data_IF_073284117127
#
_entry.id   IF_073284117127
#
_cell.length_a   1.000
_cell.length_b   1.000
_cell.length_c   1.000
_cell.angle_alpha   90.00
_cell.angle_beta   90.00
_cell.angle_gamma   90.00
#
_symmetry.space_group_name_H-M   'P 1'
#
loop_
_entity.id
_entity.type
_entity.pdbx_description
1 polymer ?
#
# COMPACT_ATOMS: atom_id res chain seq x y z
N UNK A 1 57.99 -23.15 -5.22
CA UNK A 1 56.92 -22.51 -5.60
C UNK A 1 55.96 -22.30 -4.86
N UNK A 2 55.88 -20.94 -4.63
CA UNK A 2 55.12 -20.97 -3.60
C UNK A 2 53.52 -20.19 -3.88
N UNK A 3 52.61 -20.75 -3.49
CA UNK A 3 51.27 -20.47 -3.36
C UNK A 3 50.96 -19.49 -2.46
N UNK A 4 50.50 -18.19 -2.97
CA UNK A 4 49.91 -16.83 -2.49
C UNK A 4 47.81 -17.75 -1.96
N UNK A 5 47.84 -17.78 -1.12
CA UNK A 5 46.29 -18.23 -1.11
C UNK A 5 45.18 -16.63 -0.84
N UNK A 6 44.83 -16.70 -1.66
CA UNK A 6 43.92 -15.09 -1.64
C UNK A 6 43.10 -15.48 -0.77
N UNK A 7 43.18 -14.33 0.11
CA UNK A 7 41.79 -14.32 0.92
C UNK A 7 40.62 -13.32 0.19
N UNK A 8 39.26 -13.95 0.08
CA UNK A 8 38.47 -13.53 -1.06
C UNK A 8 37.78 -12.65 0.83
N UNK A 9 37.86 -11.34 0.36
CA UNK A 9 36.82 -10.08 1.37
C UNK A 9 35.34 -11.03 1.46
N UNK A 10 35.04 -11.41 2.20
CA UNK A 10 33.36 -11.60 2.42
C UNK A 10 32.37 -10.22 2.72
N UNK A 11 32.46 -9.54 1.67
CA UNK A 11 31.64 -8.51 1.76
C UNK A 11 30.29 -8.94 2.50
N UNK A 12 29.98 -8.57 3.79
CA UNK A 12 29.05 -8.26 4.51
C UNK A 12 27.75 -7.64 3.37
N UNK A 13 27.04 -8.81 3.01
CA UNK A 13 25.98 -8.00 2.69
C UNK A 13 25.39 -7.75 3.90
N UNK A 14 25.15 -6.06 4.07
CA UNK A 14 24.30 -5.87 4.88
C UNK A 14 22.78 -5.58 4.28
N UNK A 15 21.67 -5.68 4.66
CA UNK A 15 20.34 -5.67 4.15
C UNK A 15 20.27 -3.81 4.66
N UNK A 16 20.77 -3.46 3.88
CA UNK A 16 20.25 -1.92 4.31
C UNK A 16 19.14 -2.12 4.01
N UNK A 17 18.36 -1.48 5.14
CA UNK A 17 16.79 -1.99 5.52
C UNK A 17 16.98 0.00 4.51
N UNK A 18 16.10 -0.26 3.44
CA UNK A 18 15.91 0.46 2.22
C UNK A 18 14.59 1.30 2.85
N UNK A 19 15.28 2.71 2.65
CA UNK A 19 13.82 3.77 2.93
C UNK A 19 12.37 3.03 2.54
N UNK A 20 11.34 3.30 3.74
CA UNK A 20 10.38 2.97 3.15
C UNK A 20 9.50 3.42 1.49
N UNK A 21 8.61 2.67 0.61
CA UNK A 21 8.31 3.73 -0.32
C UNK A 21 7.55 4.33 -0.48
N UNK A 22 7.14 5.07 -0.92
CA UNK A 22 5.78 5.47 -0.90
C UNK A 22 4.39 5.23 -1.37
N UNK A 23 3.47 5.46 -0.71
CA UNK A 23 2.08 4.28 -0.90
C UNK A 23 0.85 5.40 -1.51
N UNK A 24 0.18 4.94 -2.34
CA UNK A 24 -0.67 5.45 -2.89
C UNK A 24 -2.38 4.86 -2.38
N UNK A 25 -2.72 5.73 -1.83
CA UNK A 25 -4.05 5.01 -1.74
C UNK A 25 -5.20 5.82 -2.47
N UNK A 26 -5.83 5.29 -3.72
CA UNK A 26 -6.40 5.72 -4.16
C UNK A 26 -8.16 5.16 -3.87
N UNK A 27 -8.89 6.34 -4.72
CA UNK A 27 -10.40 6.16 -4.70
C UNK A 27 -10.90 6.18 -6.20
N UNK A 28 -12.05 5.94 -6.55
CA UNK A 28 -12.44 5.54 -7.62
C UNK A 28 -13.92 6.42 -7.37
N UNK A 29 -14.52 7.31 -7.65
CA UNK A 29 -15.67 7.80 -7.99
C UNK A 29 -16.42 7.49 -8.99
N UNK A 30 -17.65 6.37 -8.73
CA UNK A 30 -18.83 6.42 -9.56
C UNK A 30 -18.57 5.38 -10.68
N UNK A 31 -19.86 4.32 -10.38
CA UNK A 31 -19.85 3.12 -10.99
C UNK A 31 -19.49 3.02 -12.48
N UNK A 32 -19.67 4.14 -12.99
CA UNK A 32 -19.72 3.78 -14.28
C UNK A 32 -17.81 4.22 -14.93
N UNK A 33 -17.45 4.94 -14.05
CA UNK A 33 -16.17 4.85 -14.28
C UNK A 33 -15.00 3.45 -13.44
N UNK A 34 -15.55 2.85 -12.72
CA UNK A 34 -15.17 1.96 -12.02
C UNK A 34 -15.20 0.64 -13.17
N UNK A 35 -16.42 0.40 -13.90
CA UNK A 35 -17.13 -0.33 -15.00
C UNK A 35 -15.81 -0.06 -16.06
N UNK A 36 -15.42 1.34 -17.00
CA UNK A 36 -15.32 1.63 -17.65
C UNK A 36 -13.34 1.15 -17.59
N UNK A 37 -13.02 1.49 -16.01
CA UNK A 37 -11.45 1.01 -16.32
C UNK A 37 -11.34 -0.38 -15.92
N UNK A 38 -12.50 -0.69 -15.25
CA UNK A 38 -12.30 -2.58 -15.36
C UNK A 38 -12.48 -2.97 -16.60
N UNK A 39 -13.43 -2.84 -17.06
CA UNK A 39 -13.76 -3.64 -18.73
C UNK A 39 -12.47 -3.38 -19.51
N UNK A 40 -11.42 -2.08 -19.72
CA UNK A 40 -10.22 -1.50 -20.62
C UNK A 40 -9.40 -2.72 -20.51
N UNK A 41 -9.24 -3.71 -19.47
CA UNK A 41 -8.35 -4.39 -19.15
C UNK A 41 -8.70 -6.14 -18.70
N UNK A 42 -10.00 -6.21 -18.87
CA UNK A 42 -10.14 -7.66 -18.63
C UNK A 42 -10.44 -8.70 -19.83
N UNK A 43 -9.71 -8.00 -21.09
CA UNK A 43 -9.02 -8.98 -22.12
C UNK A 43 -7.93 -9.23 -22.39
N UNK A 44 -7.11 -9.31 -21.29
CA UNK A 44 -5.85 -9.82 -20.71
C UNK A 44 -5.76 -11.41 -20.62
N UNK A 45 -6.20 -12.20 -21.18
CA UNK A 45 -6.21 -14.02 -20.72
C UNK A 45 -4.92 -14.17 -19.75
N UNK A 46 -5.36 -14.11 -18.75
CA UNK A 46 -4.53 -14.84 -17.18
C UNK A 46 -3.47 -14.87 -17.88
N UNK A 47 -2.77 -14.21 -17.01
CA UNK A 47 -1.51 -14.93 -16.23
C UNK A 47 -2.20 -15.37 -15.01
N UNK A 48 -2.81 -16.64 -15.27
CA UNK A 48 -2.86 -17.48 -13.61
C UNK A 48 -2.46 -17.37 -12.43
N UNK A 49 -1.08 -17.04 -12.41
CA UNK A 49 -0.23 -16.64 -11.14
C UNK A 49 -0.64 -15.74 -10.19
N UNK A 50 -1.88 -14.71 -10.80
CA UNK A 50 -2.67 -13.63 -10.01
C UNK A 50 -4.39 -13.84 -10.06
N UNK A 51 -4.67 -14.94 -9.39
CA UNK A 51 -5.73 -14.84 -8.85
C UNK A 51 -6.23 -14.08 -7.86
N UNK A 52 -6.20 -12.50 -8.33
CA UNK A 52 -6.47 -11.75 -7.07
C UNK A 52 -7.62 -11.40 -6.79
N UNK A 53 -8.62 -12.26 -7.00
CA UNK A 53 -10.16 -12.37 -6.31
C UNK A 53 -10.69 -10.65 -6.21
N UNK A 54 -11.50 -10.31 -7.21
CA UNK A 54 -12.14 -8.85 -7.44
C UNK A 54 -11.38 -8.35 -8.71
N UNK A 55 -12.27 -7.38 -9.06
CA UNK A 55 -12.10 -6.26 -10.11
C UNK A 55 -10.99 -5.22 -9.94
N UNK A 56 -10.22 -5.43 -11.07
CA UNK A 56 -8.71 -4.54 -10.94
C UNK A 56 -8.68 -3.66 -12.32
N UNK A 57 -7.85 -2.99 -12.06
CA UNK A 57 -7.68 -1.91 -12.72
C UNK A 57 -6.03 -1.64 -13.22
N UNK A 58 -5.77 -1.01 -14.46
CA UNK A 58 -4.08 -0.66 -15.11
C UNK A 58 -3.81 0.57 -14.22
N UNK A 59 -3.00 1.23 -13.49
CA UNK A 59 -2.27 2.54 -13.56
C UNK A 59 -0.99 2.05 -14.38
N UNK A 60 -0.87 3.16 -15.33
CA UNK A 60 0.50 3.37 -15.89
C UNK A 60 1.08 4.32 -15.04
N UNK A 61 2.34 4.16 -14.00
CA UNK A 61 2.76 4.94 -13.52
C UNK A 61 4.44 5.16 -13.99
N UNK A 62 4.72 6.36 -14.37
CA UNK A 62 6.19 6.67 -14.69
C UNK A 62 6.10 5.99 -16.27
N UNK A 63 4.75 5.65 -17.08
CA UNK A 63 5.38 4.70 -17.96
C UNK A 63 5.46 3.43 -18.19
N UNK A 64 5.08 2.83 -16.84
CA UNK A 64 5.28 1.19 -16.69
C UNK A 64 3.40 0.99 -15.85
N UNK A 65 2.62 0.18 -16.98
CA UNK A 65 1.60 -0.31 -16.45
C UNK A 65 1.67 -1.72 -15.17
N UNK A 66 0.84 -0.62 -14.02
CA UNK A 66 0.52 -1.30 -12.89
C UNK A 66 -0.64 -1.80 -12.48
N UNK A 67 -1.08 -3.18 -12.47
CA UNK A 67 -2.41 -3.83 -12.36
C UNK A 67 -2.62 -3.65 -10.81
N UNK A 68 -4.28 -2.63 -10.41
CA UNK A 68 -4.10 -2.96 -8.72
C UNK A 68 -5.74 -3.59 -8.64
N UNK A 69 -5.74 -4.33 -7.32
CA UNK A 69 -6.90 -4.37 -7.26
C UNK A 69 -7.64 -3.43 -6.72
N UNK A 70 -9.19 -3.14 -6.74
CA UNK A 70 -10.05 -2.69 -6.48
C UNK A 70 -11.05 -2.89 -5.30
N UNK A 71 -10.90 -2.80 -4.33
CA UNK A 71 -11.97 -2.99 -2.66
C UNK A 71 -13.49 -2.52 -2.96
N UNK A 72 -14.31 -3.63 -2.50
CA UNK A 72 -15.56 -3.24 -2.88
C UNK A 72 -16.36 -1.73 -3.01
N UNK A 73 -15.20 -0.70 -2.29
CA UNK A 73 -15.72 0.57 -2.65
C UNK A 73 -15.18 1.29 -3.18
N UNK A 74 -14.45 0.78 -4.24
CA UNK A 74 -13.66 1.24 -5.00
C UNK A 74 -11.79 1.99 -4.85
N UNK A 75 -11.46 1.55 -3.93
CA UNK A 75 -10.33 2.25 -3.26
C UNK A 75 -9.32 0.95 -4.07
N UNK A 76 -8.54 1.61 -3.56
CA UNK A 76 -7.03 0.73 -4.42
C UNK A 76 -5.70 1.53 -3.44
N UNK A 77 -5.03 0.50 -3.46
CA UNK A 77 -3.17 0.87 -3.06
C UNK A 77 -2.49 0.53 -4.79
N UNK A 78 -1.48 1.30 -4.15
CA UNK A 78 -0.43 0.90 -5.15
C UNK A 78 1.06 1.24 -3.57
N UNK A 79 1.73 0.43 -3.53
CA UNK A 79 2.94 0.04 -2.49
C UNK A 79 3.97 -0.25 -3.85
N UNK A 80 5.35 0.34 -3.25
CA UNK A 80 6.92 0.29 -4.00
C UNK A 80 7.14 1.19 -5.52
N UNK A 81 6.38 2.45 -4.62
CA UNK A 81 6.60 3.52 -5.71
C UNK A 81 7.75 4.23 -5.84
N UNK A 82 8.19 4.76 -6.97
CA UNK A 82 9.61 5.36 -7.04
C UNK A 82 9.47 6.99 -6.12
N UNK A 83 10.57 7.57 -5.78
CA UNK A 83 10.70 8.79 -4.97
C UNK A 83 10.67 9.57 -5.82
N UNK A 84 10.22 10.74 -6.02
CA UNK A 84 10.53 12.08 -6.77
C UNK A 84 9.12 12.68 -7.37
N UNK A 85 9.45 12.84 -8.67
CA UNK A 85 8.46 13.26 -9.57
C UNK A 85 7.63 11.80 -10.13
N UNK A 86 6.53 11.45 -9.90
CA UNK A 86 5.56 10.66 -9.95
C UNK A 86 4.23 11.03 -11.21
N UNK A 87 3.91 10.40 -12.39
CA UNK A 87 3.19 10.70 -13.06
C UNK A 87 2.37 9.32 -13.18
N UNK A 88 0.79 9.43 -12.59
CA UNK A 88 0.02 8.17 -12.86
C UNK A 88 -0.52 8.93 -14.31
N UNK A 89 -1.34 8.02 -14.98
CA UNK A 89 -2.22 7.93 -16.37
C UNK A 89 -2.86 6.92 -16.14
N UNK A 90 -4.16 6.83 -16.29
CA UNK A 90 -5.46 5.96 -16.61
C UNK A 90 -6.03 6.59 -17.76
N UNK A 91 -6.51 5.22 -18.35
CA UNK A 91 -6.70 5.18 -19.93
C UNK A 91 -7.78 4.07 -20.01
N UNK A 92 -8.69 4.09 -20.75
CA UNK A 92 -9.73 3.28 -21.12
C UNK A 92 -10.64 3.67 -22.59
N UNK A 93 -11.13 2.79 -23.11
CA UNK A 93 -11.32 2.86 -24.35
C UNK A 93 -12.51 4.65 -24.62
N UNK A 94 -13.03 5.32 -22.95
CA UNK A 94 -14.09 5.76 -23.26
C UNK A 94 -13.12 7.69 -22.30
N UNK A 95 -12.30 7.17 -21.44
CA UNK A 95 -11.80 8.00 -20.75
C UNK A 95 -10.45 8.06 -20.31
N UNK A 96 -9.98 9.44 -19.75
CA UNK A 96 -8.50 9.45 -20.02
C UNK A 96 -7.74 10.56 -18.94
N UNK A 97 -7.13 10.50 -18.18
CA UNK A 97 -6.68 11.21 -17.37
C UNK A 97 -5.02 10.76 -16.76
N UNK A 98 -4.05 12.28 -16.94
CA UNK A 98 -3.27 12.33 -16.08
C UNK A 98 -2.65 13.09 -15.10
N UNK A 99 -2.11 13.03 -13.99
CA UNK A 99 -1.57 13.95 -13.34
C UNK A 99 -0.18 13.30 -12.30
N UNK A 100 0.52 14.69 -12.51
CA UNK A 100 2.22 14.35 -12.19
C UNK A 100 2.05 15.05 -10.56
N UNK A 101 2.41 13.92 -9.60
CA UNK A 101 2.94 14.19 -8.23
C UNK A 101 4.38 14.72 -8.00
N UNK A 102 4.83 15.92 -7.87
CA UNK A 102 6.21 15.92 -7.74
C UNK A 102 6.89 15.96 -6.65
N UNK A 103 7.80 15.68 -6.55
CA UNK A 103 8.72 15.65 -5.05
C UNK A 103 8.34 14.73 -4.08
N UNK A 104 7.79 13.41 -4.28
CA UNK A 104 7.50 12.58 -3.86
C UNK A 104 8.25 11.76 -2.46
N UNK A 105 8.09 11.97 -1.10
CA UNK A 105 9.04 11.49 -0.24
C UNK A 105 9.41 9.95 -0.27
N UNK A 106 10.17 9.29 0.69
CA UNK A 106 10.19 8.21 1.15
C UNK A 106 9.16 7.88 2.23
N UNK A 107 8.30 6.95 2.57
CA UNK A 107 7.42 6.62 3.55
C UNK A 107 5.84 7.87 3.43
N UNK A 108 5.88 8.43 2.21
CA UNK A 108 4.99 9.06 2.13
C UNK A 108 3.84 8.76 1.59
N UNK A 109 2.26 9.52 1.95
CA UNK A 109 1.17 8.23 1.40
C UNK A 109 0.72 9.63 1.19
N UNK A 110 0.11 9.46 -0.09
CA UNK A 110 -0.55 10.21 -1.04
C UNK A 110 -1.95 9.85 -1.04
N UNK A 111 -2.94 10.60 -0.99
CA UNK A 111 -4.36 10.36 -1.47
C UNK A 111 -4.69 10.95 -3.06
N UNK A 112 -5.15 10.07 -3.43
CA UNK A 112 -5.75 10.15 -5.15
C UNK A 112 -7.18 10.00 -5.31
N UNK A 113 -7.73 11.02 -5.62
CA UNK A 113 -9.39 10.92 -5.87
C UNK A 113 -9.62 10.72 -7.29
N UNK A 114 -10.04 9.65 -8.04
CA UNK A 114 -10.34 9.69 -9.36
C UNK A 114 -12.02 9.91 -9.76
N UNK A 115 -12.51 10.75 -10.63
CA UNK A 115 -13.64 11.30 -10.94
C UNK A 115 -13.91 11.21 -12.24
N UNK A 116 -14.87 11.15 -12.93
CA UNK A 116 -15.48 11.88 -13.77
C UNK A 116 -15.06 13.24 -14.09
N UNK A 117 -15.27 13.91 -15.17
CA UNK A 117 -15.56 15.28 -15.49
C UNK A 117 -15.65 15.23 -17.40
N UNK A 118 -16.78 14.48 -17.78
CA UNK A 118 -17.16 14.55 -18.55
C UNK A 118 -16.32 13.40 -19.48
N UNK A 119 -15.86 13.66 -20.43
CA UNK A 119 -15.24 12.39 -21.11
C UNK A 119 -13.37 12.36 -20.49
N UNK A 120 -13.53 13.24 -19.62
CA UNK A 120 -12.07 13.26 -18.59
C UNK A 120 -11.96 12.42 -17.60
N UNK A 121 -11.06 11.94 -17.22
CA UNK A 121 -11.16 11.70 -15.54
C UNK A 121 -10.23 12.53 -14.65
N UNK A 122 -11.00 13.10 -13.85
CA UNK A 122 -10.36 14.55 -13.07
C UNK A 122 -9.46 13.55 -11.68
N UNK A 123 -8.59 13.94 -11.45
CA UNK A 123 -7.25 13.07 -10.26
C UNK A 123 -7.39 14.59 -9.57
N UNK A 124 -7.90 14.26 -8.47
CA UNK A 124 -7.31 15.03 -7.20
C UNK A 124 -6.06 14.05 -6.26
N UNK A 125 -5.49 14.87 -6.04
CA UNK A 125 -4.19 14.51 -4.92
C UNK A 125 -4.43 15.19 -3.46
N UNK A 126 -4.50 14.47 -2.91
CA UNK A 126 -4.25 15.39 -1.51
C UNK A 126 -3.04 14.80 -0.64
N UNK A 127 -2.01 15.43 -0.30
CA UNK A 127 -0.87 15.02 0.46
C UNK A 127 -0.86 15.38 2.39
N UNK A 128 -0.96 13.82 3.04
CA UNK A 128 -0.73 13.84 4.13
C UNK A 128 0.22 14.84 4.64
N UNK A 129 0.29 15.25 5.46
CA UNK A 129 1.78 16.46 5.87
C UNK A 129 2.31 15.37 7.06
N UNK A 130 3.50 14.71 6.57
CA UNK A 130 4.13 13.55 7.24
C UNK A 130 4.70 14.21 8.22
N UNK A 131 4.09 13.83 9.59
CA UNK A 131 4.78 14.39 10.49
C UNK A 131 5.75 13.73 11.57
N UNK A 132 6.77 13.47 10.89
CA UNK A 132 7.78 12.21 10.89
C UNK A 132 6.97 10.72 10.55
N UNK A 133 7.98 9.93 10.01
CA UNK A 133 8.01 8.64 10.28
C UNK A 133 8.28 8.23 11.47
N UNK A 134 7.32 7.60 12.06
CA UNK A 134 7.44 6.99 13.27
C UNK A 134 7.78 5.52 13.17
N UNK A 135 9.29 5.27 13.66
CA UNK A 135 9.42 3.70 13.67
C UNK A 135 8.57 3.32 14.66
N UNK A 136 8.31 1.97 14.43
CA UNK A 136 7.70 1.51 15.74
C UNK A 136 8.77 0.61 16.64
N UNK A 137 8.85 0.22 18.10
CA UNK A 137 10.01 -0.23 18.00
C UNK A 137 10.27 -1.63 17.66
N UNK A 138 11.48 -1.63 17.93
CA UNK A 138 11.91 -2.96 17.23
C UNK A 138 11.70 -4.27 17.96
N UNK A 139 11.31 -4.62 19.10
CA UNK A 139 10.54 -5.34 19.44
C UNK A 139 9.36 -6.06 18.65
N UNK A 140 8.90 -7.27 18.75
CA UNK A 140 8.06 -8.02 17.67
C UNK A 140 6.72 -8.04 18.99
N UNK A 141 6.69 -6.98 20.15
CA UNK A 141 5.69 -6.49 20.90
C UNK A 141 4.65 -6.16 20.45
N UNK A 142 3.47 -5.81 21.10
CA UNK A 142 2.47 -5.58 21.11
C UNK A 142 2.58 -3.97 20.82
N UNK A 143 1.58 -3.45 19.80
CA UNK A 143 1.78 -2.36 18.76
C UNK A 143 1.09 -1.21 19.61
N UNK A 144 1.29 -0.21 19.61
CA UNK A 144 0.59 0.86 20.03
C UNK A 144 0.76 2.66 19.56
N UNK A 145 -0.44 2.46 19.20
CA UNK A 145 -0.56 4.36 17.84
C UNK A 145 -1.50 5.02 19.07
N UNK A 146 -0.73 5.33 19.16
CA UNK A 146 -1.45 6.92 19.89
C UNK A 146 -0.77 8.60 19.11
N UNK A 147 -1.89 8.59 18.23
CA UNK A 147 -1.80 9.99 17.74
C UNK A 147 -2.50 10.39 16.60
N UNK A 148 -3.07 11.12 15.58
CA UNK A 148 -3.87 11.43 14.60
C UNK A 148 -2.92 12.43 13.90
N UNK A 149 -3.04 11.62 12.66
CA UNK A 149 -2.59 12.25 11.23
C UNK A 149 -1.16 11.59 11.07
N UNK A 150 -0.90 10.29 11.31
CA UNK A 150 0.24 9.72 11.46
C UNK A 150 0.25 8.45 10.45
N UNK A 151 1.49 8.15 10.23
CA UNK A 151 1.84 6.88 9.25
C UNK A 151 2.88 6.06 10.06
N UNK A 152 2.79 4.73 9.94
CA UNK A 152 3.76 3.63 10.46
C UNK A 152 3.71 2.73 9.45
N UNK A 153 5.42 2.03 9.36
CA UNK A 153 5.46 1.19 8.73
C UNK A 153 5.92 -0.06 9.66
N UNK A 154 5.34 -1.10 8.82
CA UNK A 154 5.83 -2.51 9.55
C UNK A 154 6.88 -3.31 8.60
N UNK A 155 7.51 -4.42 9.34
CA UNK A 155 8.58 -4.56 8.69
C UNK A 155 7.98 -6.31 8.50
N UNK A 156 8.11 -6.79 7.66
CA UNK A 156 8.75 -8.20 7.23
C UNK A 156 8.96 -9.38 8.62
N UNK A 157 7.52 -9.34 9.44
CA UNK A 157 7.72 -10.46 11.02
C UNK A 157 7.04 -10.79 11.19
N UNK A 158 6.36 -11.52 12.36
CA UNK A 158 5.49 -11.63 13.10
C UNK A 158 5.41 -10.50 14.58
N UNK A 159 4.59 -10.07 15.07
CA UNK A 159 4.20 -9.37 16.03
C UNK A 159 3.64 -9.94 17.14
N UNK A 160 4.19 -9.91 17.86
CA UNK A 160 3.68 -10.72 19.08
C UNK A 160 2.47 -9.75 20.29
N UNK A 161 1.37 -9.99 20.25
CA UNK A 161 -0.02 -9.34 21.17
C UNK A 161 -0.60 -8.43 20.14
N UNK A 162 -1.17 -7.38 20.70
CA UNK A 162 -2.11 -6.90 20.13
C UNK A 162 -1.60 -5.35 19.64
N UNK A 163 -2.14 -5.00 17.99
CA UNK A 163 -2.44 -3.70 17.90
C UNK A 163 -3.49 -3.01 18.52
N UNK A 164 -2.89 -2.24 19.21
CA UNK A 164 -4.27 -0.85 19.77
C UNK A 164 -4.32 0.28 18.74
N UNK A 165 -4.74 1.35 17.87
CA UNK A 165 -4.76 2.32 17.11
C UNK A 165 -5.68 3.45 18.06
N UNK A 166 -5.13 4.46 18.60
CA UNK A 166 -5.86 5.23 19.61
C UNK A 166 -5.75 6.57 18.36
N UNK A 167 -6.31 7.02 17.59
CA UNK A 167 -6.51 8.86 17.08
C UNK A 167 -7.38 8.16 15.49
N UNK A 168 -7.25 9.66 14.75
CA UNK A 168 -8.15 9.41 13.82
C UNK A 168 -6.51 10.38 12.57
N UNK A 169 -6.94 9.48 11.51
CA UNK A 169 -6.21 9.16 9.96
C UNK A 169 -4.68 8.78 10.47
N UNK A 170 -5.03 7.59 10.66
CA UNK A 170 -4.17 6.84 10.98
C UNK A 170 -3.91 5.85 10.04
N UNK A 171 -2.39 5.58 9.34
CA UNK A 171 -1.92 4.57 8.29
C UNK A 171 -1.42 3.53 8.68
N UNK A 172 -1.68 2.40 8.61
CA UNK A 172 -0.45 1.37 9.10
C UNK A 172 -0.38 0.39 7.84
N UNK A 173 1.01 0.67 7.22
CA UNK A 173 1.23 -0.18 6.21
C UNK A 173 2.33 -1.61 6.42
N UNK A 174 1.95 -2.16 6.16
CA UNK A 174 3.03 -3.71 6.23
C UNK A 174 3.32 -3.87 5.10
N UNK A 175 4.65 -4.86 4.84
CA UNK A 175 5.17 -4.96 3.33
C UNK A 175 4.40 -6.02 2.68
N UNK A 176 4.29 -5.56 1.07
CA UNK A 176 3.39 -6.11 0.15
C UNK A 176 3.98 -7.14 -0.45
N UNK A 177 3.23 -8.80 -0.24
CA UNK A 177 3.69 -9.80 -0.19
C UNK A 177 2.67 -10.28 -1.67
N UNK A 178 3.47 -10.38 -2.35
CA UNK A 178 2.59 -10.99 -4.05
C UNK A 178 2.27 -12.30 -4.24
N UNK A 179 2.88 -13.46 -3.49
CA UNK A 179 2.95 -15.11 -3.07
C UNK A 179 2.03 -15.05 -1.92
N UNK A 180 1.49 -14.03 -0.89
CA UNK A 180 1.08 -14.28 0.61
C UNK A 180 2.02 -15.21 1.46
N UNK A 181 3.42 -15.59 1.43
CA UNK A 181 4.32 -15.60 2.34
C UNK A 181 3.82 -14.99 3.19
N UNK A 182 3.88 -15.59 4.61
CA UNK A 182 3.76 -15.10 5.84
C UNK A 182 5.11 -14.45 6.20
N UNK A 183 6.15 -15.17 5.63
CA UNK A 183 7.66 -14.69 6.03
C UNK A 183 8.27 -13.42 5.45
N UNK A 184 7.29 -12.93 4.30
CA UNK A 184 7.13 -11.55 3.86
C UNK A 184 6.28 -10.58 3.91
N UNK A 185 5.61 -10.79 5.19
CA UNK A 185 4.73 -9.98 5.33
C UNK A 185 4.41 -9.58 6.86
N UNK A 186 4.04 -8.56 7.16
CA UNK A 186 3.61 -7.79 8.75
C UNK A 186 2.23 -8.59 9.43
N UNK A 187 2.88 -10.04 10.27
CA UNK A 187 1.81 -10.90 10.69
C UNK A 187 1.38 -10.47 12.18
N UNK A 188 0.53 -10.00 12.65
CA UNK A 188 0.00 -9.71 14.30
C UNK A 188 -0.78 -11.27 14.59
N UNK A 189 -0.19 -11.67 15.80
CA UNK A 189 -0.83 -12.85 16.53
C UNK A 189 -2.14 -12.90 17.01
N UNK A 190 -1.82 -11.49 17.94
CA UNK A 190 -3.37 -11.03 18.63
C UNK A 190 -4.28 -10.19 18.06
N UNK A 191 -4.98 -9.55 19.27
CA UNK A 191 -6.31 -8.89 18.31
C UNK A 191 -6.11 -6.78 18.24
N UNK A 192 -6.84 -7.02 16.92
CA UNK A 192 -6.84 -5.64 16.48
C UNK A 192 -7.64 -4.53 16.91
N UNK A 193 -7.45 -3.52 18.03
CA UNK A 193 -8.58 -2.64 18.45
C UNK A 193 -8.21 -1.29 17.85
N UNK A 194 -9.54 -1.25 17.36
CA UNK A 194 -9.07 0.51 16.53
C UNK A 194 -9.70 1.84 16.90
N UNK A 195 -9.84 2.51 17.78
CA UNK A 195 -10.26 3.57 18.17
C UNK A 195 -10.05 4.66 17.70
N UNK A 196 -10.78 5.59 16.35
CA UNK A 196 -10.44 6.59 15.67
C UNK A 196 -11.11 6.39 14.64
N UNK A 197 -11.23 7.44 13.96
CA UNK A 197 -11.64 7.57 12.31
C UNK A 197 -10.84 7.31 11.67
N UNK A 198 -10.60 6.72 10.18
CA UNK A 198 -10.14 7.50 8.95
C UNK A 198 -8.70 6.37 9.45
N UNK A 199 -9.37 5.51 9.57
CA UNK A 199 -7.76 4.35 9.87
C UNK A 199 -7.32 3.48 8.62
N UNK A 200 -6.17 3.69 8.40
CA UNK A 200 -5.98 2.89 7.08
C UNK A 200 -5.14 1.22 7.41
N UNK A 201 -5.22 0.03 7.18
CA UNK A 201 -4.61 -0.63 7.20
C UNK A 201 -4.37 -1.39 6.26
N UNK A 202 -2.95 -1.54 5.77
CA UNK A 202 -2.72 -2.05 4.61
C UNK A 202 -1.48 -3.04 4.51
N UNK A 203 -2.12 -4.01 4.03
CA UNK A 203 -1.03 -5.52 3.98
C UNK A 203 -0.18 -5.80 5.27
N UNK A 204 -1.51 -5.92 6.44
CA UNK A 204 -0.89 -6.64 7.99
C UNK A 204 -1.98 -7.26 8.16
N UNK A 205 -1.39 -8.72 8.24
CA UNK A 205 -2.18 -10.16 8.44
C UNK A 205 -2.67 -10.08 9.67
N UNK A 206 -3.41 -9.73 10.31
CA UNK A 206 -4.15 -9.53 11.50
C UNK A 206 -4.65 -11.11 11.68
N UNK A 207 -4.24 -12.26 12.86
CA UNK A 207 -5.27 -13.30 13.21
C UNK A 207 -5.48 -13.06 14.20
N UNK A 208 -5.96 -12.73 15.26
CA UNK A 208 -6.82 -12.50 16.61
C UNK A 208 -8.32 -11.82 15.93
N UNK A 209 -9.12 -11.09 16.47
CA UNK A 209 -9.97 -10.24 16.29
C UNK A 209 -9.92 -9.03 15.97
N UNK A 210 -11.02 -8.56 15.34
CA UNK A 210 -10.84 -7.02 15.14
C UNK A 210 -11.88 -6.19 15.91
N UNK A 211 -12.02 -5.17 16.42
CA UNK A 211 -12.54 -4.66 17.14
C UNK A 211 -12.43 -3.23 16.35
N UNK A 212 -13.34 -2.69 16.40
CA UNK A 212 -13.35 -1.49 15.43
C UNK A 212 -14.32 -0.33 15.89
N UNK A 213 -14.08 0.72 16.58
CA UNK A 213 -14.76 1.79 17.45
C UNK A 213 -14.85 3.12 16.80
N UNK A 214 -15.34 3.53 15.79
CA UNK A 214 -14.78 4.75 14.70
C UNK A 214 -14.96 4.73 13.75
N UNK A 215 -15.30 5.79 12.64
CA UNK A 215 -16.06 5.53 11.36
C UNK A 215 -14.93 5.23 10.38
N UNK A 216 -15.34 5.10 8.77
CA UNK A 216 -13.96 5.00 7.64
C UNK A 216 -12.90 4.37 7.94
N UNK A 217 -12.79 3.51 8.81
CA UNK A 217 -11.84 2.16 9.12
C UNK A 217 -11.40 1.69 7.75
N UNK A 218 -10.64 1.18 7.05
CA UNK A 218 -10.42 0.23 5.79
C UNK A 218 -9.14 -0.39 5.77
N UNK A 219 -9.69 -1.52 5.72
CA UNK A 219 -8.24 -2.59 5.48
C UNK A 219 -8.58 -2.89 4.07
N UNK A 220 -7.23 -2.85 3.50
CA UNK A 220 -7.09 -3.38 2.70
C UNK A 220 -5.51 -4.38 2.65
N UNK A 221 -6.34 -5.51 2.01
CA UNK A 221 -5.38 -6.59 2.20
C UNK A 221 -5.26 -7.71 1.11
N UNK A 222 -4.18 -8.14 0.03
CA UNK A 222 -3.74 -8.59 -1.04
C UNK A 222 -4.34 -10.08 -0.58
N UNK A 223 -3.62 -10.47 0.67
CA UNK A 223 -3.89 -11.94 0.68
C UNK A 223 -5.18 -11.99 2.06
N UNK A 224 -5.56 -12.61 1.73
CA UNK A 224 -7.16 -13.13 1.96
C UNK A 224 -6.88 -14.16 2.05
N UNK A 225 -6.75 -14.91 3.37
CA UNK A 225 -7.76 -16.54 3.61
C UNK A 225 -9.13 -16.35 3.73
#
# INVERSE_FOLDING_TARGET
MKRILALLPFALLGVACGEPSPVVVGHVEGASLTQALVAAHDDDALDTRYDLGGPSIVITVNGEDRRVRLDADGVFVMQDLPTGDITFTLESDRFRGSITIKDVQPAETVDLSLSLDGTGILMQVTRREVREPRSLPDAAGPIRIDGNNVIYHLDARTYEGDIEIRGNNVTLVGPRSEDCNQEAMAVVTGDLLVTGNNVRIIDVLVLGQVDIRGQGVRRHQLCSR
#
